data_IF_279590683612
#
_entry.id   IF_279590683612
#
_cell.length_a   1.000
_cell.length_b   1.000
_cell.length_c   1.000
_cell.angle_alpha   90.00
_cell.angle_beta   90.00
_cell.angle_gamma   90.00
#
_symmetry.space_group_name_H-M   'P 1'
#
loop_
_entity.id
_entity.type
_entity.pdbx_description
1 polymer ?
#
# COMPACT_ATOMS: atom_id res chain seq x y z
N UNK A 1 10.27 -8.48 31.31
CA UNK A 1 10.81 -7.78 29.57
C UNK A 1 11.38 -9.19 28.62
N UNK A 2 10.46 -9.94 27.58
CA UNK A 2 10.61 -10.53 26.67
C UNK A 2 11.16 -9.96 25.70
N UNK A 3 12.50 -9.98 25.31
CA UNK A 3 13.30 -9.49 24.07
C UNK A 3 12.53 -9.94 23.30
N UNK A 4 12.04 -9.00 21.88
CA UNK A 4 11.29 -9.65 20.78
C UNK A 4 12.60 -10.17 20.00
N UNK A 5 13.11 -11.41 19.48
CA UNK A 5 14.12 -12.12 18.92
C UNK A 5 13.63 -10.95 17.26
N UNK A 6 14.91 -10.10 16.87
CA UNK A 6 14.64 -9.16 15.92
C UNK A 6 14.74 -10.92 14.43
N UNK A 7 13.80 -10.60 13.73
CA UNK A 7 13.79 -11.87 13.07
C UNK A 7 15.02 -11.47 11.45
N UNK A 8 16.05 -12.04 11.53
CA UNK A 8 16.57 -12.06 10.78
C UNK A 8 16.47 -12.46 9.40
N UNK A 9 15.90 -11.92 8.60
CA UNK A 9 15.83 -12.39 7.54
C UNK A 9 16.59 -12.12 6.51
N UNK A 10 17.14 -13.26 6.31
CA UNK A 10 18.21 -14.14 5.76
C UNK A 10 18.51 -14.38 3.71
N UNK A 11 16.92 -14.39 3.52
CA UNK A 11 16.40 -14.74 2.30
C UNK A 11 15.36 -13.46 1.82
N UNK A 12 16.05 -11.99 1.41
CA UNK A 12 15.25 -11.19 0.98
C UNK A 12 14.96 -12.13 -1.25
N UNK A 13 13.87 -11.79 -1.24
CA UNK A 13 13.84 -11.94 -2.28
C UNK A 13 14.57 -10.41 -3.37
N UNK A 14 15.18 -11.12 -4.52
CA UNK A 14 15.56 -10.15 -5.28
C UNK A 14 14.35 -9.01 -6.00
N UNK A 15 14.49 -7.91 -6.21
CA UNK A 15 13.92 -6.81 -7.13
C UNK A 15 13.83 -7.33 -8.67
N UNK A 16 13.00 -8.03 -9.09
CA UNK A 16 12.90 -7.91 -10.63
C UNK A 16 12.62 -7.17 -11.12
N UNK A 17 13.09 -6.30 -12.43
CA UNK A 17 12.37 -5.39 -12.87
C UNK A 17 11.46 -6.03 -14.41
N UNK A 18 10.83 -5.03 -14.78
CA UNK A 18 9.82 -5.29 -15.68
C UNK A 18 10.34 -5.10 -17.02
N UNK A 19 10.63 -7.03 -18.11
CA UNK A 19 11.14 -6.78 -18.80
C UNK A 19 10.65 -6.16 -20.08
N UNK A 20 10.97 -5.93 -20.93
CA UNK A 20 10.79 -4.74 -21.89
C UNK A 20 9.38 -5.21 -22.65
N UNK A 21 9.18 -6.52 -23.20
CA UNK A 21 7.78 -7.42 -23.54
C UNK A 21 7.21 -7.34 -22.67
N UNK A 22 7.21 -7.45 -21.32
CA UNK A 22 5.91 -7.31 -20.56
C UNK A 22 5.56 -5.62 -20.47
N UNK A 23 6.87 -5.00 -20.48
CA UNK A 23 6.12 -3.59 -21.00
C UNK A 23 5.13 -2.73 -21.58
N UNK A 24 5.58 -3.10 -23.12
CA UNK A 24 5.03 -2.84 -23.95
C UNK A 24 3.48 -3.66 -23.91
N UNK A 25 3.49 -4.93 -23.48
CA UNK A 25 2.11 -5.51 -23.43
C UNK A 25 1.82 -4.57 -22.33
N UNK A 26 1.90 -4.30 -21.62
CA UNK A 26 1.20 -3.71 -20.08
C UNK A 26 0.79 -2.06 -20.78
N UNK A 27 1.59 -1.30 -21.44
CA UNK A 27 1.57 -0.03 -22.61
C UNK A 27 0.25 -0.53 -23.60
N UNK A 28 0.34 -1.32 -24.21
CA UNK A 28 -0.97 -1.81 -25.20
C UNK A 28 -1.84 -1.57 -24.84
N UNK A 29 -2.10 -2.64 -23.92
CA UNK A 29 -3.75 -2.85 -22.88
C UNK A 29 -3.93 -1.74 -21.51
N UNK A 30 -3.26 -0.61 -21.69
CA UNK A 30 -3.82 0.52 -20.91
C UNK A 30 -3.53 0.22 -19.50
N UNK A 31 -2.81 -0.96 -19.30
CA UNK A 31 -2.44 -1.57 -18.01
C UNK A 31 -0.88 -0.79 -17.01
N UNK A 32 -0.28 -0.47 -18.00
CA UNK A 32 0.80 0.75 -17.28
C UNK A 32 0.48 2.34 -17.05
N UNK A 33 0.31 2.57 -15.59
CA UNK A 33 -0.55 4.16 -15.53
C UNK A 33 0.36 4.01 -14.17
N UNK A 34 0.68 5.98 -14.05
CA UNK A 34 1.39 6.17 -13.23
C UNK A 34 0.22 6.80 -12.34
N UNK A 35 0.24 6.62 -10.85
CA UNK A 35 -0.82 6.71 -10.05
C UNK A 35 -0.40 7.68 -9.62
N UNK A 36 -1.06 8.78 -9.03
CA UNK A 36 -0.86 9.90 -7.92
C UNK A 36 -0.03 9.60 -6.52
N UNK A 37 -0.13 8.44 -6.28
CA UNK A 37 0.37 8.35 -4.99
C UNK A 37 1.17 6.36 -4.84
N UNK A 38 1.89 6.64 -4.55
CA UNK A 38 2.04 4.95 -4.61
C UNK A 38 2.36 4.57 -3.00
N UNK A 39 2.90 3.08 -2.87
CA UNK A 39 3.37 2.43 -1.25
C UNK A 39 4.37 3.16 -0.61
N UNK A 40 5.29 4.05 -0.94
CA UNK A 40 5.92 4.69 0.07
C UNK A 40 5.29 5.85 0.57
N UNK A 41 4.46 6.04 -0.13
CA UNK A 41 3.64 7.42 0.66
C UNK A 41 3.11 7.31 1.69
N UNK A 42 2.38 6.04 1.75
CA UNK A 42 1.72 5.11 2.52
C UNK A 42 2.20 4.59 4.00
N UNK A 43 3.76 5.09 3.93
CA UNK A 43 4.68 4.50 5.07
C UNK A 43 5.17 6.10 5.45
N UNK A 44 4.68 6.82 5.46
CA UNK A 44 4.96 8.22 6.07
C UNK A 44 3.97 8.28 7.42
N UNK A 45 3.52 7.38 7.92
CA UNK A 45 3.04 7.34 9.09
C UNK A 45 3.23 7.47 10.07
N UNK A 46 2.94 8.34 11.31
CA UNK A 46 3.99 8.64 12.60
C UNK A 46 3.60 7.88 13.46
N UNK A 47 2.46 7.01 14.03
CA UNK A 47 2.35 6.39 14.79
C UNK A 47 1.00 4.99 14.52
N UNK A 48 0.57 4.05 15.19
CA UNK A 48 -0.49 3.15 14.69
C UNK A 48 -1.01 2.77 15.71
N UNK A 49 -2.20 2.45 15.67
CA UNK A 49 -3.05 1.68 16.60
C UNK A 49 -3.75 0.51 16.57
N UNK A 50 -3.69 -0.10 17.18
CA UNK A 50 -4.23 -1.76 17.49
C UNK A 50 -5.73 -1.67 16.69
N UNK A 51 -5.99 -2.49 16.04
CA UNK A 51 -7.85 -2.36 15.40
C UNK A 51 -8.67 -3.79 16.19
N UNK A 52 -9.73 -3.32 16.87
CA UNK A 52 -9.96 -4.52 17.56
C UNK A 52 -11.52 -4.70 16.86
N UNK A 53 -12.13 -5.84 16.80
CA UNK A 53 -13.13 -6.32 16.45
C UNK A 53 -14.19 -6.08 16.94
N UNK A 54 -15.52 -6.65 16.60
CA UNK A 54 -16.60 -6.12 16.80
C UNK A 54 -17.80 -6.45 18.56
N UNK A 55 -16.52 -7.58 18.73
CA UNK A 55 -16.54 -8.09 20.47
C UNK A 55 -15.71 -7.53 21.17
N UNK A 56 -14.58 -6.34 20.50
CA UNK A 56 -13.42 -5.71 21.76
C UNK A 56 -12.31 -6.37 21.59
N UNK A 57 -12.27 -7.57 20.59
CA UNK A 57 -11.03 -8.79 20.65
C UNK A 57 -10.15 -7.94 19.82
N UNK A 58 -8.49 -8.63 20.14
CA UNK A 58 -7.44 -8.12 19.33
C UNK A 58 -7.81 -8.65 18.23
N UNK A 59 -7.24 -7.96 16.95
CA UNK A 59 -7.31 -8.67 15.39
C UNK A 59 -5.88 -8.86 15.42
N UNK A 60 -5.12 -8.65 15.69
CA UNK A 60 -3.61 -8.51 15.86
C UNK A 60 -2.69 -7.62 14.53
N UNK A 61 -3.98 -6.49 13.83
CA UNK A 61 -3.92 -5.51 12.89
C UNK A 61 -3.31 -4.56 13.81
N UNK A 62 -2.67 -3.48 12.88
CA UNK A 62 -2.35 -2.15 13.15
C UNK A 62 -3.21 -0.52 12.32
N UNK A 63 -3.79 -0.41 12.70
CA UNK A 63 -4.00 0.82 11.54
C UNK A 63 -3.17 2.50 11.77
N UNK A 64 -2.64 2.97 10.38
CA UNK A 64 -1.46 3.64 10.67
C UNK A 64 -2.51 5.05 10.77
N UNK A 65 -1.58 5.83 11.43
CA UNK A 65 -2.07 7.33 11.91
C UNK A 65 -1.42 8.71 11.22
N UNK A 66 -1.99 9.18 10.18
CA UNK A 66 -1.07 9.89 9.06
C UNK A 66 -1.01 11.24 10.08
N UNK A 67 -0.09 12.28 9.52
CA UNK A 67 -0.07 13.86 10.12
C UNK A 67 -1.08 15.06 9.32
N UNK A 68 -1.43 15.73 9.64
CA UNK A 68 -3.18 16.50 9.47
C UNK A 68 -2.98 16.89 8.34
N UNK A 69 -1.03 17.09 8.08
CA UNK A 69 -0.56 17.92 6.25
C UNK A 69 -0.76 16.85 5.50
N UNK A 70 -0.85 15.70 5.33
CA UNK A 70 -0.39 14.89 4.45
C UNK A 70 -1.84 13.72 3.87
N UNK A 71 -2.80 13.63 5.14
CA UNK A 71 -4.05 13.11 5.19
C UNK A 71 -4.49 13.20 4.01
N UNK A 72 -4.87 14.38 3.78
CA UNK A 72 -5.70 15.08 2.60
C UNK A 72 -5.51 14.48 1.33
N UNK A 73 -4.25 14.91 0.73
CA UNK A 73 -3.00 14.81 0.37
C UNK A 73 -3.26 13.25 -0.18
N UNK A 74 -3.25 12.42 0.65
CA UNK A 74 -2.92 10.86 -0.22
C UNK A 74 -4.68 10.41 0.09
N UNK A 75 -5.60 10.81 0.71
CA UNK A 75 -7.16 10.98 0.89
C UNK A 75 -7.87 11.08 -0.90
N UNK A 76 -6.82 12.22 -1.53
CA UNK A 76 -7.12 12.76 -2.77
C UNK A 76 -6.48 11.46 -4.05
N UNK A 77 -5.07 11.22 -3.49
CA UNK A 77 -5.02 10.42 -4.30
C UNK A 77 -5.08 9.04 -4.38
N UNK A 78 -5.73 9.01 -3.23
CA UNK A 78 -6.41 7.12 -3.12
C UNK A 78 -8.35 7.48 -3.76
N UNK A 79 -8.49 7.93 -3.38
CA UNK A 79 -9.66 8.35 -4.13
C UNK A 79 -9.94 8.89 -5.87
N UNK A 80 -8.98 9.21 -6.24
CA UNK A 80 -8.31 9.42 -7.76
C UNK A 80 -8.25 7.74 -7.79
N UNK A 81 -7.12 7.22 -7.55
CA UNK A 81 -6.54 5.48 -7.77
C UNK A 81 -7.93 4.52 -7.76
N UNK A 82 -8.72 4.65 -6.72
CA UNK A 82 -9.81 3.96 -6.55
C UNK A 82 -11.21 4.16 -7.70
N UNK A 83 -10.79 5.53 -8.21
CA UNK A 83 -12.09 5.70 -9.72
C UNK A 83 -11.45 5.50 -10.49
N UNK A 84 -10.27 5.33 -10.65
CA UNK A 84 -9.83 4.56 -11.86
C UNK A 84 -9.43 2.89 -12.02
N UNK A 85 -9.66 2.38 -11.11
CA UNK A 85 -9.75 0.76 -10.80
C UNK A 85 -11.40 0.53 -10.74
N UNK A 86 -12.10 1.23 -10.71
CA UNK A 86 -13.24 1.22 -10.35
C UNK A 86 -14.18 1.51 -11.97
N UNK A 87 -13.66 2.19 -12.62
CA UNK A 87 -13.96 2.85 -13.99
C UNK A 87 -13.61 1.58 -15.02
N UNK A 88 -12.15 1.15 -15.01
CA UNK A 88 -11.48 -0.25 -15.43
C UNK A 88 -12.26 -1.51 -15.05
N UNK A 89 -13.11 -1.51 -14.37
CA UNK A 89 -14.46 -2.73 -14.35
C UNK A 89 -13.72 -3.76 -13.05
N UNK A 90 -14.11 -4.31 -12.39
CA UNK A 90 -15.76 -5.30 -12.09
C UNK A 90 -16.27 -5.91 -13.73
N UNK A 91 -14.92 -6.76 -13.88
CA UNK A 91 -15.59 -7.97 -14.79
C UNK A 91 -15.50 -9.29 -13.51
#
# INVERSE_FOLDING_TARGET
>A
MEEVQDVKISKKKPIFEVGEGLHKYLKLYQRDEKLPIGYKDLLNFTETVPVMDKFGNDTFWETPLYPQYLIDQLYDGLKVIYAKLKASGNT
#
